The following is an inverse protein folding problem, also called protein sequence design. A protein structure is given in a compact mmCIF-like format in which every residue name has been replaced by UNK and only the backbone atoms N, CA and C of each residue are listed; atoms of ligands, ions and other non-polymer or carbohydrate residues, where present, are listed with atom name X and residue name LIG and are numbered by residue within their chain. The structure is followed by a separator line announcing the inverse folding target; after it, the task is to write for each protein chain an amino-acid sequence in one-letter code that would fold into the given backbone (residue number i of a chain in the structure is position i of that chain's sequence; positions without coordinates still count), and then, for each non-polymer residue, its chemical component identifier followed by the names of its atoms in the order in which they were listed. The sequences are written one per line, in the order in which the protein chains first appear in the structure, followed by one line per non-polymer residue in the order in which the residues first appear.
data_IF_003492198549
#
_entry.id   IF_003492198549
#
_cell.length_a   1.000
_cell.length_b   1.000
_cell.length_c   1.000
_cell.angle_alpha   90.00
_cell.angle_beta   90.00
_cell.angle_gamma   90.00
#
_symmetry.space_group_name_H-M   'P 1'
#
loop_
_entity.id
_entity.type
_entity.pdbx_description
1 polymer ?
#
# COMPACT_ATOMS: atom_id res chain seq x y z
N UNK A 1 -65.62 29.55 -15.22
CA UNK A 1 -65.13 31.05 -15.40
C UNK A 1 -63.98 31.34 -14.79
N UNK A 2 -63.02 31.75 -15.69
CA UNK A 2 -63.11 33.27 -16.47
C UNK A 2 -61.44 33.46 -15.58
N UNK A 3 -60.31 33.21 -15.94
CA UNK A 3 -59.25 34.20 -16.86
C UNK A 3 -58.11 34.29 -16.32
N UNK A 4 -56.82 33.62 -17.28
CA UNK A 4 -55.72 34.39 -17.38
C UNK A 4 -55.35 35.96 -17.04
N UNK A 5 -54.37 36.06 -16.67
CA UNK A 5 -52.89 37.01 -16.77
C UNK A 5 -51.95 36.73 -17.03
N UNK A 6 -50.75 36.73 -17.73
CA UNK A 6 -49.48 36.42 -17.94
C UNK A 6 -49.47 37.70 -16.90
N UNK A 7 -47.82 37.78 -16.56
CA UNK A 7 -46.60 38.68 -16.14
C UNK A 7 -45.30 38.11 -16.21
N UNK A 8 -44.49 38.54 -17.59
CA UNK A 8 -43.00 38.32 -17.58
C UNK A 8 -42.48 39.32 -16.53
N UNK A 9 -41.64 39.06 -16.17
CA UNK A 9 -40.93 40.07 -15.73
C UNK A 9 -39.28 39.77 -16.29
N UNK A 10 -38.51 40.53 -17.43
CA UNK A 10 -37.44 40.70 -17.50
C UNK A 10 -36.64 41.19 -16.41
N UNK A 11 -35.73 40.59 -16.11
CA UNK A 11 -34.36 40.96 -15.11
C UNK A 11 -33.39 40.99 -15.69
N UNK A 12 -33.05 42.52 -16.15
CA UNK A 12 -31.69 43.01 -16.65
C UNK A 12 -30.75 42.98 -15.30
N UNK A 13 -30.10 41.50 -15.63
CA UNK A 13 -28.67 42.02 -14.56
C UNK A 13 -27.28 42.83 -15.68
N UNK A 14 -27.64 44.22 -15.20
CA UNK A 14 -26.13 45.05 -15.55
C UNK A 14 -24.79 44.41 -14.67
N UNK A 15 -24.05 44.04 -15.57
CA UNK A 15 -22.54 43.64 -15.07
C UNK A 15 -22.15 45.17 -15.22
N UNK A 16 -21.22 45.54 -14.78
CA UNK A 16 -20.24 46.48 -14.21
C UNK A 16 -18.88 46.10 -14.64
N UNK A 17 -18.83 46.84 -15.81
CA UNK A 17 -17.26 46.59 -15.99
C UNK A 17 -16.17 47.43 -15.14
N UNK A 18 -15.40 46.77 -14.31
CA UNK A 18 -14.13 47.85 -13.59
C UNK A 18 -13.14 47.57 -14.33
N UNK A 19 -12.82 48.50 -15.18
CA UNK A 19 -11.25 48.46 -15.46
C UNK A 19 -10.51 48.64 -14.47
N UNK A 20 -9.77 47.58 -14.90
CA UNK A 20 -8.48 47.27 -14.04
C UNK A 20 -7.23 47.44 -15.35
N UNK A 21 -6.58 48.92 -15.06
CA UNK A 21 -5.73 49.49 -16.17
C UNK A 21 -4.66 49.50 -14.56
N UNK A 22 -3.77 49.02 -14.88
CA UNK A 22 -2.38 49.53 -13.82
C UNK A 22 -2.34 48.03 -12.76
N UNK A 23 -1.17 47.17 -12.95
CA UNK A 23 -0.66 46.13 -12.25
C UNK A 23 0.34 46.02 -13.03
N UNK A 24 1.62 46.26 -12.62
CA UNK A 24 3.04 45.87 -12.76
C UNK A 24 3.60 44.69 -13.35
N UNK A 25 4.27 44.80 -14.21
CA UNK A 25 5.11 43.35 -15.06
C UNK A 25 6.54 42.97 -14.16
N UNK A 26 6.07 41.77 -13.56
CA UNK A 26 7.34 40.83 -12.47
C UNK A 26 7.22 39.87 -13.33
N UNK A 27 8.16 39.33 -13.80
CA UNK A 27 8.60 37.99 -14.61
C UNK A 27 7.51 36.89 -13.84
N UNK A 28 7.41 36.09 -14.44
CA UNK A 28 6.88 34.83 -14.74
C UNK A 28 7.04 34.11 -16.06
N UNK A 29 7.81 33.66 -15.98
CA UNK A 29 7.79 32.83 -17.48
C UNK A 29 7.39 31.40 -17.32
N UNK A 30 6.18 31.26 -17.34
CA UNK A 30 5.35 30.11 -17.31
C UNK A 30 5.52 29.60 -18.82
N UNK A 31 5.90 28.54 -19.05
CA UNK A 31 5.52 27.90 -20.59
C UNK A 31 4.14 27.91 -20.59
N UNK A 32 3.60 28.76 -21.71
CA UNK A 32 2.25 28.57 -22.17
C UNK A 32 2.79 28.09 -23.67
N UNK A 33 2.44 26.79 -23.95
CA UNK A 33 2.31 26.20 -25.09
C UNK A 33 0.69 27.03 -26.04
N UNK A 34 0.89 28.45 -26.72
CA UNK A 34 -0.09 29.12 -27.09
C UNK A 34 -0.25 28.08 -28.39
N UNK A 35 -1.08 27.23 -28.61
CA UNK A 35 -2.21 26.37 -29.70
C UNK A 35 -2.69 27.87 -30.17
N UNK A 36 -2.07 28.09 -31.22
CA UNK A 36 -2.24 29.25 -32.25
C UNK A 36 -3.79 28.78 -33.29
N UNK A 37 -4.85 29.68 -32.37
CA UNK A 37 -6.33 29.27 -33.52
C UNK A 37 -5.86 29.69 -34.55
N UNK A 38 -6.46 28.97 -35.80
CA UNK A 38 -6.25 29.52 -37.12
C UNK A 38 -7.77 30.63 -36.85
N UNK A 39 -8.03 31.29 -37.74
CA UNK A 39 -8.95 32.44 -38.11
C UNK A 39 -10.00 31.76 -38.44
N UNK A 40 -9.96 30.33 -39.15
CA UNK A 40 -10.51 29.39 -39.68
C UNK A 40 -11.33 28.46 -38.89
N UNK A 41 -11.26 28.38 -37.41
CA UNK A 41 -12.09 27.87 -36.76
C UNK A 41 -12.89 27.84 -36.00
N UNK A 42 -13.42 29.82 -36.60
CA UNK A 42 -14.65 30.33 -36.14
C UNK A 42 -15.87 29.79 -36.22
N UNK A 43 -16.38 29.27 -37.88
CA UNK A 43 -17.73 28.77 -37.93
C UNK A 43 -17.78 27.61 -38.14
N UNK A 44 -17.27 26.18 -36.97
CA UNK A 44 -17.92 24.92 -36.57
C UNK A 44 -18.76 25.36 -35.89
N UNK A 45 -19.84 24.52 -36.41
CA UNK A 45 -20.73 24.29 -35.45
C UNK A 45 -20.70 23.56 -34.19
N UNK A 46 -21.84 24.39 -32.97
CA UNK A 46 -21.71 23.59 -31.36
C UNK A 46 -21.10 22.27 -31.65
N UNK A 47 -22.77 21.36 -32.82
CA UNK A 47 -22.39 19.90 -32.60
C UNK A 47 -21.26 18.98 -33.18
N UNK A 48 -20.60 19.82 -34.67
CA UNK A 48 -19.67 19.75 -34.94
C UNK A 48 -17.86 19.78 -33.69
N UNK A 49 -18.28 20.34 -32.67
CA UNK A 49 -16.94 20.73 -31.47
C UNK A 49 -17.41 19.56 -30.63
N UNK A 50 -18.55 19.34 -30.36
CA UNK A 50 -19.14 18.45 -29.22
C UNK A 50 -18.80 17.23 -30.07
N UNK A 51 -18.53 16.48 -31.58
CA UNK A 51 -18.10 15.37 -31.79
C UNK A 51 -17.21 15.39 -32.14
N UNK A 52 -16.20 16.41 -32.20
CA UNK A 52 -14.85 16.43 -32.14
C UNK A 52 -14.21 15.90 -31.20
N UNK A 53 -14.83 16.32 -30.00
CA UNK A 53 -14.80 16.23 -28.47
C UNK A 53 -14.74 14.94 -28.04
N UNK A 54 -15.82 14.69 -28.41
CA UNK A 54 -16.15 13.10 -28.36
C UNK A 54 -15.34 12.06 -29.10
N UNK A 55 -14.87 12.06 -30.14
CA UNK A 55 -14.22 11.68 -30.98
C UNK A 55 -12.64 11.71 -30.47
N UNK A 56 -12.24 12.80 -29.64
CA UNK A 56 -10.96 12.62 -29.06
C UNK A 56 -10.69 11.51 -28.30
N UNK A 57 -9.61 10.72 -28.19
CA UNK A 57 -9.06 9.82 -27.48
C UNK A 57 -8.83 9.82 -26.07
N UNK A 58 -9.89 9.48 -25.13
CA UNK A 58 -9.91 9.89 -23.68
C UNK A 58 -8.45 10.38 -23.00
N UNK A 59 -7.82 11.42 -22.88
CA UNK A 59 -6.79 11.43 -22.20
C UNK A 59 -6.06 10.30 -21.32
N UNK A 60 -5.41 10.03 -22.13
CA UNK A 60 -4.41 8.66 -21.50
C UNK A 60 -4.11 8.87 -20.25
N UNK A 61 -5.06 8.24 -18.75
CA UNK A 61 -4.51 8.81 -17.73
C UNK A 61 -2.98 7.81 -17.06
N UNK A 62 -2.05 8.75 -17.20
CA UNK A 62 -0.82 8.62 -17.39
C UNK A 62 -0.63 7.91 -15.98
N UNK A 63 -0.62 6.82 -15.68
CA UNK A 63 -0.20 6.21 -14.00
C UNK A 63 0.52 6.70 -13.79
N UNK A 64 0.70 6.69 -12.36
CA UNK A 64 1.66 7.39 -11.63
C UNK A 64 2.79 6.32 -11.64
N UNK A 65 3.88 6.32 -12.31
CA UNK A 65 4.76 5.11 -12.46
C UNK A 65 5.78 4.71 -11.27
N UNK A 66 5.98 6.21 -10.52
CA UNK A 66 7.21 5.55 -9.20
C UNK A 66 6.70 4.94 -8.25
N UNK A 67 5.02 5.08 -8.54
CA UNK A 67 4.32 4.46 -6.75
C UNK A 67 4.52 2.87 -7.42
N UNK A 68 4.03 2.57 -8.59
CA UNK A 68 4.00 1.25 -8.98
C UNK A 68 5.71 0.42 -9.31
N UNK A 69 6.55 1.06 -9.46
CA UNK A 69 7.91 1.26 -9.11
C UNK A 69 8.38 1.32 -8.31
N UNK A 70 8.39 1.40 -6.76
CA UNK A 70 8.50 1.58 -5.61
C UNK A 70 8.43 0.26 -4.78
N UNK A 71 6.28 -0.15 -5.68
CA UNK A 71 5.61 -1.20 -4.71
C UNK A 71 6.44 -2.66 -5.58
N UNK A 72 7.12 -2.61 -7.10
CA UNK A 72 7.60 -3.65 -7.81
C UNK A 72 9.19 -3.84 -7.15
N UNK A 73 9.60 -2.71 -6.73
CA UNK A 73 11.17 -3.01 -6.04
C UNK A 73 11.14 -3.42 -4.72
N UNK A 74 9.92 -3.04 -3.89
CA UNK A 74 9.88 -3.81 -2.49
C UNK A 74 9.31 -5.63 -2.63
N UNK A 75 8.36 -5.57 -3.98
CA UNK A 75 8.09 -7.23 -3.95
C UNK A 75 9.12 -8.17 -4.30
N UNK A 76 9.67 -7.90 -4.92
CA UNK A 76 11.10 -8.06 -5.57
C UNK A 76 12.19 -8.68 -4.10
N UNK A 77 12.35 -7.94 -2.83
CA UNK A 77 12.85 -7.88 -1.99
C UNK A 77 11.98 -9.17 -1.16
N UNK A 78 10.42 -9.04 -0.96
CA UNK A 78 9.61 -9.73 -0.50
C UNK A 78 10.19 -11.61 -0.86
N UNK A 79 10.19 -11.22 -2.62
CA UNK A 79 10.38 -12.54 -3.02
C UNK A 79 11.78 -13.11 -2.95
N UNK A 80 12.94 -12.10 -2.82
CA UNK A 80 13.94 -12.61 -2.24
C UNK A 80 14.28 -13.33 -1.13
N UNK A 81 13.64 -12.27 0.19
CA UNK A 81 13.47 -12.83 1.49
C UNK A 81 12.91 -13.84 1.68
N UNK A 82 11.79 -14.67 1.37
CA UNK A 82 11.17 -15.30 1.35
C UNK A 82 11.78 -16.98 0.81
N UNK A 83 12.32 -16.75 -0.54
CA UNK A 83 13.47 -17.42 -1.15
C UNK A 83 14.53 -18.05 -0.36
N UNK A 84 15.01 -17.02 0.53
CA UNK A 84 16.18 -17.08 1.27
C UNK A 84 15.66 -17.97 2.50
N UNK A 85 14.09 -17.48 3.07
CA UNK A 85 13.64 -18.70 4.23
C UNK A 85 13.72 -19.97 3.22
N UNK A 86 12.59 -20.33 2.22
CA UNK A 86 12.67 -21.74 1.87
C UNK A 86 13.98 -22.19 2.04
N UNK A 87 14.58 -21.86 1.58
CA UNK A 87 16.47 -22.41 1.11
C UNK A 87 16.59 -22.91 2.46
N UNK A 88 16.09 -22.29 3.71
CA UNK A 88 16.94 -22.57 5.34
C UNK A 88 15.74 -23.46 5.84
N UNK A 89 15.07 -22.78 6.35
CA UNK A 89 13.60 -23.83 6.84
C UNK A 89 13.12 -24.95 6.86
N UNK A 90 12.79 -25.00 5.06
CA UNK A 90 11.76 -26.52 5.18
C UNK A 90 12.68 -27.84 5.45
N UNK A 91 13.59 -27.40 4.68
CA UNK A 91 14.87 -28.80 4.68
C UNK A 91 15.71 -28.03 5.22
N UNK A 92 16.33 -28.48 6.82
CA UNK A 92 17.36 -28.03 7.35
C UNK A 92 18.35 -29.24 7.33
N UNK A 93 18.86 -28.63 6.04
CA UNK A 93 20.55 -28.94 6.27
C UNK A 93 21.18 -30.09 6.45
N UNK A 94 20.72 -31.20 5.16
CA UNK A 94 21.80 -32.32 5.13
C UNK A 94 22.57 -31.99 3.74
N UNK A 95 22.69 -31.12 2.88
CA UNK A 95 23.35 -30.27 1.90
C UNK A 95 24.68 -30.67 1.75
N UNK A 96 25.04 -31.79 1.99
CA UNK A 96 26.98 -32.49 2.24
C UNK A 96 27.33 -31.62 1.38
N UNK A 97 27.22 -31.26 -0.06
CA UNK A 97 27.73 -30.86 -1.26
C UNK A 97 27.26 -29.75 -2.21
N UNK A 98 28.00 -28.92 -3.21
CA UNK A 98 27.74 -28.01 -3.89
C UNK A 98 26.95 -27.11 -3.95
N UNK A 99 26.26 -26.17 -5.05
CA UNK A 99 24.96 -25.61 -5.12
C UNK A 99 24.46 -25.01 -3.98
N UNK A 100 23.64 -25.86 -3.80
CA UNK A 100 22.51 -26.52 -2.36
C UNK A 100 23.67 -25.88 -0.88
N UNK A 101 24.46 -26.47 -0.77
CA UNK A 101 25.59 -26.28 0.50
C UNK A 101 26.03 -24.49 0.38
N UNK A 102 26.00 -23.94 -0.79
CA UNK A 102 26.39 -22.60 -1.10
C UNK A 102 25.63 -21.95 -0.79
N UNK A 103 23.83 -22.32 -1.07
CA UNK A 103 23.17 -21.07 -1.14
C UNK A 103 22.22 -21.80 0.42
N UNK A 104 22.46 -22.45 1.16
CA UNK A 104 22.02 -22.61 2.64
C UNK A 104 22.83 -21.95 3.10
N UNK A 105 24.02 -21.63 2.97
CA UNK A 105 25.21 -21.17 3.81
C UNK A 105 25.05 -19.51 3.57
N UNK A 106 24.59 -19.24 2.71
CA UNK A 106 24.75 -17.85 2.38
C UNK A 106 22.75 -17.40 2.54
N UNK A 107 22.09 -18.30 2.55
CA UNK A 107 20.41 -18.11 3.47
C UNK A 107 20.71 -18.22 5.13
N UNK A 108 21.88 -19.12 5.60
CA UNK A 108 21.73 -18.57 6.84
C UNK A 108 22.65 -17.44 7.43
N UNK A 109 23.15 -17.17 6.60
CA UNK A 109 24.15 -15.69 6.48
C UNK A 109 23.23 -14.58 6.50
N UNK A 110 22.57 -14.71 5.41
CA UNK A 110 21.62 -13.74 5.27
C UNK A 110 20.82 -13.16 6.54
N UNK A 111 20.02 -14.82 6.95
CA UNK A 111 18.69 -14.32 8.20
C UNK A 111 19.89 -14.12 9.49
N UNK A 112 21.05 -14.77 9.72
CA UNK A 112 21.68 -14.15 11.23
C UNK A 112 22.18 -12.70 11.21
N UNK A 113 22.20 -11.68 9.85
CA UNK A 113 22.82 -10.60 9.80
C UNK A 113 21.31 -9.85 10.33
N UNK A 114 22.07 -9.08 11.04
CA UNK A 114 21.44 -7.45 11.66
C UNK A 114 20.60 -6.52 10.34
N UNK A 115 21.60 -6.58 9.50
CA UNK A 115 21.49 -5.82 7.87
C UNK A 115 19.79 -6.06 7.51
N UNK A 116 19.49 -8.11 7.32
CA UNK A 116 18.38 -8.33 6.82
C UNK A 116 17.43 -7.99 7.74
N UNK A 117 17.68 -7.71 9.49
CA UNK A 117 16.38 -7.62 10.35
C UNK A 117 16.18 -6.46 10.40
N UNK A 118 16.83 -5.46 10.03
CA UNK A 118 16.47 -3.76 9.50
C UNK A 118 15.81 -3.77 8.75
N UNK A 119 16.34 -4.21 7.82
CA UNK A 119 16.12 -4.09 6.19
C UNK A 119 14.78 -4.84 5.58
N UNK A 120 14.29 -6.16 6.51
CA UNK A 120 13.26 -6.70 6.60
C UNK A 120 11.66 -5.88 6.77
N UNK A 121 12.48 -5.34 8.06
CA UNK A 121 10.82 -4.29 8.96
C UNK A 121 10.67 -3.06 8.25
N UNK A 122 11.82 -2.28 8.16
CA UNK A 122 11.87 -1.25 7.17
C UNK A 122 10.65 -1.58 5.88
N UNK A 123 11.08 -2.59 5.21
CA UNK A 123 10.37 -2.64 3.85
C UNK A 123 9.10 -3.43 3.32
N UNK A 124 9.08 -3.78 4.65
CA UNK A 124 7.19 -4.50 5.00
C UNK A 124 6.39 -3.35 5.68
N UNK A 125 7.01 -2.50 6.22
CA UNK A 125 6.19 -1.31 6.86
C UNK A 125 6.10 -0.29 5.48
N UNK A 126 7.12 0.07 4.34
CA UNK A 126 7.30 0.81 3.21
C UNK A 126 6.06 0.40 2.54
N UNK A 127 6.26 -0.97 2.22
CA UNK A 127 5.11 -1.73 1.53
C UNK A 127 3.63 -1.54 1.85
N UNK A 128 3.23 -1.74 3.37
CA UNK A 128 2.07 -1.23 4.12
C UNK A 128 2.07 0.48 3.48
N UNK A 129 2.61 1.68 3.66
CA UNK A 129 2.79 2.56 3.39
C UNK A 129 2.73 2.80 1.92
N UNK A 130 2.77 2.37 1.11
CA UNK A 130 2.59 2.37 -0.44
C UNK A 130 1.24 2.19 -0.79
N UNK A 131 0.61 0.62 -0.09
CA UNK A 131 -0.51 0.11 -0.22
C UNK A 131 -1.34 1.59 0.36
N UNK A 132 -1.26 2.21 1.37
CA UNK A 132 -1.62 3.67 1.70
C UNK A 132 -2.00 4.60 0.50
N UNK A 133 -1.15 4.94 0.18
CA UNK A 133 -0.52 5.97 -0.83
C UNK A 133 -1.68 5.53 -2.12
N UNK A 134 -1.65 4.21 -2.08
CA UNK A 134 -2.35 3.56 -3.03
C UNK A 134 -4.36 3.70 -3.25
N UNK A 135 -4.65 4.24 -2.10
CA UNK A 135 -5.95 4.70 -1.71
C UNK A 135 -6.71 5.50 -2.13
N UNK A 136 -5.57 7.18 -2.73
CA UNK A 136 -5.86 7.62 -3.40
C UNK A 136 -6.12 7.91 -5.00
N UNK A 137 -5.69 6.93 -5.62
CA UNK A 137 -5.73 6.03 -7.10
C UNK A 137 -7.69 5.30 -6.78
N UNK A 138 -7.92 5.25 -5.86
CA UNK A 138 -9.17 4.11 -6.25
C UNK A 138 -9.81 4.71 -6.21
N UNK A 139 -11.08 3.99 -6.86
CA UNK A 139 -12.39 4.86 -7.39
C UNK A 139 -13.57 4.18 -5.84
N UNK A 140 -13.09 3.15 -4.88
CA UNK A 140 -14.15 2.59 -4.30
C UNK A 140 -13.00 1.91 -3.07
N UNK A 141 -12.74 2.65 -2.29
CA UNK A 141 -11.64 1.71 -1.24
C UNK A 141 -12.67 0.70 -0.82
N UNK A 142 -13.61 0.80 -0.18
CA UNK A 142 -14.71 -0.04 0.32
C UNK A 142 -14.57 -1.50 0.10
N UNK A 143 -14.93 -1.45 -1.54
CA UNK A 143 -15.30 -2.75 -2.29
C UNK A 143 -13.44 -3.35 -2.70
N UNK A 144 -12.51 -2.43 -2.55
CA UNK A 144 -11.62 -3.18 -2.80
C UNK A 144 -11.32 -3.70 -1.28
N UNK A 145 -11.04 -3.13 -0.12
CA UNK A 145 -11.09 -3.62 1.18
C UNK A 145 -11.75 -4.86 1.20
N UNK A 146 -12.93 -4.94 0.89
CA UNK A 146 -14.17 -6.18 1.07
C UNK A 146 -13.24 -7.63 0.30
N UNK A 147 -12.71 -7.23 -0.99
CA UNK A 147 -12.35 -8.27 -1.85
C UNK A 147 -10.92 -9.03 -1.41
N UNK A 148 -10.03 -7.97 -0.57
CA UNK A 148 -8.81 -8.16 -0.21
C UNK A 148 -8.47 -8.41 1.51
N UNK A 149 -10.15 -8.49 1.96
CA UNK A 149 -10.46 -8.89 3.14
C UNK A 149 -10.89 -10.42 2.63
N UNK A 150 -11.55 -11.19 2.24
CA UNK A 150 -12.13 -11.89 1.20
C UNK A 150 -10.85 -12.81 0.95
N UNK A 151 -10.11 -12.26 0.30
CA UNK A 151 -8.86 -13.33 -0.08
C UNK A 151 -7.70 -13.82 0.86
N UNK A 152 -7.71 -12.45 1.59
CA UNK A 152 -6.78 -12.84 3.20
C UNK A 152 -7.32 -14.42 3.69
N UNK A 153 -8.85 -14.10 4.13
CA UNK A 153 -8.88 -15.28 4.99
C UNK A 153 -9.11 -16.57 4.00
N UNK A 154 -9.21 -16.31 2.28
CA UNK A 154 -9.26 -17.95 1.98
C UNK A 154 -7.74 -17.94 2.23
N UNK A 155 -6.63 -17.05 1.95
CA UNK A 155 -5.48 -17.63 1.90
C UNK A 155 -5.23 -18.52 3.62
N UNK A 156 -5.32 -17.91 4.52
CA UNK A 156 -5.74 -18.51 5.68
C UNK A 156 -6.21 -19.94 5.58
N UNK A 157 -7.19 -20.11 5.27
CA UNK A 157 -8.39 -21.59 5.11
C UNK A 157 -7.54 -22.47 4.19
N UNK A 158 -6.71 -21.99 3.30
CA UNK A 158 -5.74 -22.89 2.37
C UNK A 158 -4.46 -23.12 3.07
N UNK A 159 -3.98 -22.46 3.85
CA UNK A 159 -2.91 -23.10 4.32
C UNK A 159 -3.27 -23.76 5.74
N UNK A 160 -4.08 -23.62 6.69
CA UNK A 160 -4.63 -23.96 7.35
C UNK A 160 -5.04 -25.57 6.96
N UNK A 161 -5.58 -25.68 5.85
CA UNK A 161 -5.59 -26.75 4.69
C UNK A 161 -4.97 -28.07 4.70
N UNK A 162 -3.68 -26.87 4.13
CA UNK A 162 -2.48 -27.69 3.91
C UNK A 162 -1.67 -27.86 4.78
N UNK A 163 -1.60 -27.25 6.29
CA UNK A 163 -1.07 -27.46 7.05
C UNK A 163 -1.52 -28.87 7.91
N UNK A 164 -2.67 -29.12 7.69
CA UNK A 164 -3.68 -30.01 8.39
C UNK A 164 -2.69 -31.77 7.54
N UNK A 165 -2.75 -31.46 5.92
CA UNK A 165 -2.72 -32.35 4.95
C UNK A 165 -0.47 -32.76 5.69
N UNK A 166 -0.52 -31.62 5.59
CA UNK A 166 1.64 -31.71 5.50
C UNK A 166 1.94 -32.16 6.82
N UNK A 167 1.30 -32.10 8.14
CA UNK A 167 1.21 -32.16 9.58
C UNK A 167 2.59 -31.44 9.85
N UNK A 168 2.68 -29.82 9.25
CA UNK A 168 3.65 -28.94 9.32
C UNK A 168 2.98 -27.95 9.55
N UNK A 169 3.06 -26.83 11.09
CA UNK A 169 3.34 -25.79 10.91
C UNK A 169 2.95 -24.38 9.64
N UNK A 170 2.28 -24.82 8.80
CA UNK A 170 2.24 -24.02 7.44
C UNK A 170 0.93 -22.79 7.89
N UNK A 171 0.34 -22.77 9.00
CA UNK A 171 -0.83 -21.62 9.08
C UNK A 171 -0.59 -20.40 8.80
N UNK A 172 -0.72 -19.59 8.23
CA UNK A 172 -0.65 -18.24 7.58
C UNK A 172 -1.92 -17.40 8.39
N UNK A 173 -1.78 -17.22 10.11
CA UNK A 173 -2.95 -16.79 10.83
C UNK A 173 -3.26 -15.23 10.31
N UNK A 174 -2.47 -14.61 10.49
CA UNK A 174 -2.13 -13.08 9.83
C UNK A 174 -1.10 -12.63 9.82
N UNK A 175 -1.18 -12.49 8.24
CA UNK A 175 -0.10 -11.56 7.83
C UNK A 175 -0.51 -10.45 6.72
N UNK A 176 1.07 -9.76 6.27
CA UNK A 176 0.91 -8.24 5.52
C UNK A 176 -0.21 -7.88 4.79
N UNK A 177 -0.95 -9.06 4.02
CA UNK A 177 -2.29 -8.99 3.04
C UNK A 177 -3.36 -8.75 4.29
N UNK A 178 -3.19 -9.55 5.34
CA UNK A 178 -4.69 -8.67 6.17
C UNK A 178 -4.53 -7.27 6.81
N UNK A 179 -3.17 -7.66 7.10
CA UNK A 179 -2.82 -5.58 7.88
C UNK A 179 -3.29 -5.10 6.87
N UNK A 180 -3.27 -5.20 5.23
CA UNK A 180 -3.59 -4.17 4.20
C UNK A 180 -5.01 -4.09 4.09
N UNK A 181 -5.49 -5.44 3.85
CA UNK A 181 -6.90 -5.35 3.80
C UNK A 181 -8.00 -4.99 4.96
N UNK A 182 -7.61 -5.40 6.27
CA UNK A 182 -8.28 -4.28 7.02
C UNK A 182 -7.73 -2.82 7.37
N UNK A 183 -6.90 -2.53 6.80
CA UNK A 183 -6.35 -1.08 6.71
C UNK A 183 -7.49 -0.22 5.57
N UNK A 184 -7.22 -0.97 4.50
CA UNK A 184 -8.18 -0.29 3.40
C UNK A 184 -9.43 -0.17 3.79
N UNK A 185 -10.02 -1.27 4.33
CA UNK A 185 -11.41 -0.74 5.31
C UNK A 185 -11.49 0.39 6.11
N UNK A 186 -11.14 -0.14 7.34
CA UNK A 186 -11.09 1.26 8.19
C UNK A 186 -10.72 2.34 7.31
N UNK A 187 -9.34 2.65 6.42
CA UNK A 187 -9.55 3.81 5.66
C UNK A 187 -11.11 4.58 4.88
N UNK A 188 -11.77 3.45 4.43
CA UNK A 188 -12.99 3.72 3.15
C UNK A 188 -13.76 4.25 4.67
N UNK A 189 -13.56 3.82 6.12
CA UNK A 189 -14.56 4.56 6.70
C UNK A 189 -13.81 5.80 7.21
N UNK A 190 -12.67 5.88 7.52
CA UNK A 190 -12.11 7.37 7.56
C UNK A 190 -12.71 8.28 6.30
N UNK A 191 -12.44 7.96 5.24
CA UNK A 191 -12.94 8.44 4.40
C UNK A 191 -14.48 9.17 4.27
N UNK A 192 -15.01 8.27 4.65
CA UNK A 192 -16.81 8.20 4.66
C UNK A 192 -17.20 9.24 5.60
N UNK A 193 -16.44 9.35 6.90
CA UNK A 193 -16.44 9.95 7.99
C UNK A 193 -16.17 11.83 7.41
N UNK A 194 -14.74 11.86 7.12
CA UNK A 194 -14.03 13.18 6.45
C UNK A 194 -15.23 13.97 5.59
N UNK A 195 -15.75 12.86 4.08
CA UNK A 195 -16.83 13.68 3.44
C UNK A 195 -18.18 13.78 4.32
N UNK A 196 -18.54 13.64 5.62
CA UNK A 196 -19.12 14.35 6.47
C UNK A 196 -18.98 14.98 7.26
N UNK A 197 -18.17 15.49 7.22
CA UNK A 197 -17.61 17.40 8.07
C UNK A 197 -17.40 18.08 7.39
N UNK A 198 -18.69 19.11 7.33
CA UNK A 198 -19.06 19.94 6.49
C UNK A 198 -18.38 21.20 6.80
N UNK A 199 -18.03 21.13 8.22
CA UNK A 199 -17.27 22.42 9.27
C UNK A 199 -16.16 22.40 8.76
N UNK A 200 -15.40 23.54 8.81
CA UNK A 200 -13.11 23.18 9.46
C UNK A 200 -12.99 22.91 10.30
N UNK A 201 -13.71 23.15 11.64
CA UNK A 201 -13.70 22.82 12.97
C UNK A 201 -13.97 21.35 12.75
N UNK A 202 -14.75 20.81 12.68
CA UNK A 202 -14.79 19.29 12.48
C UNK A 202 -14.16 18.55 11.66
N UNK A 203 -13.58 18.77 10.48
CA UNK A 203 -12.33 18.46 9.76
C UNK A 203 -11.31 18.82 10.84
N UNK A 204 -10.83 19.81 11.15
CA UNK A 204 -9.83 19.80 12.54
C UNK A 204 -9.72 19.19 13.32
N UNK A 205 -10.85 18.68 14.11
CA UNK A 205 -11.07 17.99 15.52
C UNK A 205 -10.72 16.23 14.79
N UNK A 206 -11.58 16.28 13.71
CA UNK A 206 -11.57 14.73 13.33
C UNK A 206 -9.63 14.30 12.67
N UNK A 207 -9.29 15.64 12.30
CA UNK A 207 -8.04 15.55 11.96
C UNK A 207 -6.53 15.26 13.26
N UNK A 208 -7.06 15.74 14.22
CA UNK A 208 -6.71 15.82 15.44
C UNK A 208 -6.59 14.33 16.23
N UNK A 209 -7.71 13.57 16.02
CA UNK A 209 -7.97 12.89 16.83
C UNK A 209 -7.59 11.57 15.84
N UNK A 210 -7.40 11.87 14.89
CA UNK A 210 -6.65 10.25 13.48
C UNK A 210 -5.21 10.62 13.48
N UNK A 211 -4.49 12.33 13.91
CA UNK A 211 -3.04 11.75 14.17
C UNK A 211 -3.03 11.10 15.74
N UNK A 212 -3.68 11.72 16.65
CA UNK A 212 -3.43 10.85 18.13
C UNK A 212 -3.60 9.55 17.75
N UNK A 213 -4.49 8.93 16.97
CA UNK A 213 -4.72 7.35 16.97
C UNK A 213 -3.42 6.66 16.23
N UNK A 214 -2.79 7.46 15.38
CA UNK A 214 -1.38 7.13 14.41
C UNK A 214 -0.58 7.44 15.49
N UNK A 215 -0.22 8.41 16.34
CA UNK A 215 0.60 8.29 17.21
C UNK A 215 1.02 7.50 18.41
N UNK A 216 -0.16 6.92 18.53
CA UNK A 216 -0.77 6.45 19.89
C UNK A 216 -0.93 4.75 18.85
N UNK A 217 -0.69 4.26 18.04
CA UNK A 217 -0.57 3.25 17.51
C UNK A 217 0.90 3.05 17.02
N UNK A 218 1.58 3.89 16.67
CA UNK A 218 3.48 3.62 16.33
C UNK A 218 3.43 3.56 17.53
N UNK A 219 3.79 4.57 19.28
CA UNK A 219 3.93 4.21 19.99
C UNK A 219 3.70 3.28 20.68
N UNK A 220 2.32 2.31 20.88
CA UNK A 220 2.16 1.07 21.80
C UNK A 220 2.79 0.12 20.78
N UNK A 221 2.87 -0.01 19.28
CA UNK A 221 3.44 -1.20 18.16
C UNK A 221 4.61 -1.32 18.36
N UNK A 222 5.53 -0.58 18.06
CA UNK A 222 7.47 -0.16 18.51
C UNK A 222 7.41 -0.56 19.91
N UNK A 223 6.69 0.02 21.35
CA UNK A 223 6.86 -0.12 22.72
C UNK A 223 6.69 -1.59 22.74
N UNK A 224 5.54 -2.21 22.10
CA UNK A 224 5.47 -3.82 22.57
C UNK A 224 6.46 -4.52 21.57
N UNK A 225 6.67 -3.93 20.32
CA UNK A 225 7.99 -5.20 19.55
C UNK A 225 9.09 -5.05 20.53
N UNK A 226 9.67 -4.15 21.27
CA UNK A 226 10.81 -3.99 22.03
C UNK A 226 10.70 -4.09 23.05
N UNK A 227 9.87 -4.06 23.64
CA UNK A 227 9.60 -4.41 24.82
C UNK A 227 10.42 -4.96 26.05
N UNK A 228 10.89 -6.52 24.91
CA UNK A 228 11.94 -7.58 25.93
C UNK A 228 13.28 -6.57 25.77
N UNK A 229 13.71 -5.90 24.90
CA UNK A 229 14.93 -5.35 24.80
C UNK A 229 14.89 -4.11 25.62
N UNK A 230 14.09 -3.53 25.71
CA UNK A 230 13.97 -1.94 26.57
C UNK A 230 13.80 -2.92 27.86
N UNK A 231 13.40 -4.03 28.46
CA UNK A 231 13.27 -4.39 29.50
C UNK A 231 14.82 -5.16 30.17
N UNK A 232 15.70 -5.60 28.85
CA UNK A 232 16.89 -5.97 29.11
C UNK A 232 17.94 -4.87 29.43
N UNK A 233 17.99 -3.75 28.51
CA UNK A 233 18.70 -2.76 28.30
C UNK A 233 18.44 -1.50 29.93
N UNK A 234 17.16 -1.09 30.47
CA UNK A 234 16.95 -0.92 31.72
C UNK A 234 17.24 -1.41 32.82
N UNK A 235 17.13 -3.03 32.57
CA UNK A 235 17.42 -3.73 33.77
C UNK A 235 16.23 -4.38 34.57
N UNK A 236 15.02 -3.65 33.76
CA UNK A 236 13.53 -3.51 34.70
C UNK A 236 12.58 -4.54 33.86
N UNK A 237 12.80 -6.33 33.95
CA UNK A 237 12.38 -7.30 33.75
C UNK A 237 10.61 -6.91 33.51
N UNK A 238 10.37 -6.12 34.65
CA UNK A 238 8.26 -6.02 34.80
C UNK A 238 8.12 -4.84 33.16
N UNK A 239 9.07 -4.59 32.46
CA UNK A 239 8.63 -3.51 31.45
C UNK A 239 8.48 -4.83 30.45
N UNK A 240 8.94 -6.32 30.22
CA UNK A 240 8.77 -6.99 29.19
C UNK A 240 7.33 -7.67 29.13
N UNK A 241 6.39 -6.94 28.06
CA UNK A 241 5.42 -7.15 27.93
C UNK A 241 5.18 -8.68 27.66
N UNK A 242 4.48 -9.20 28.04
CA UNK A 242 4.13 -10.45 27.90
C UNK A 242 2.78 -11.21 27.88
N UNK A 243 1.56 -11.77 27.28
CA UNK A 243 0.92 -12.30 27.51
C UNK A 243 0.31 -13.46 26.87
N UNK A 244 -1.07 -14.40 27.61
CA UNK A 244 -1.10 -15.78 26.75
C UNK A 244 -2.23 -15.50 26.10
N UNK A 245 -2.85 -14.51 25.50
CA UNK A 245 -4.08 -13.77 25.16
C UNK A 245 -3.55 -13.97 23.33
N UNK A 246 -4.03 -14.99 22.93
CA UNK A 246 -3.81 -14.67 21.14
C UNK A 246 -4.72 -13.66 20.87
N UNK A 247 -4.93 -13.31 21.45
CA UNK A 247 -5.86 -12.17 20.38
C UNK A 247 -4.83 -10.74 20.35
N UNK A 248 -4.42 -10.32 21.19
CA UNK A 248 -3.29 -9.39 21.25
C UNK A 248 -2.28 -9.90 20.39
N UNK A 249 -1.94 -11.15 19.94
CA UNK A 249 -0.77 -11.06 18.84
C UNK A 249 -1.25 -10.73 17.64
N UNK A 250 -2.38 -10.46 17.30
CA UNK A 250 -2.95 -10.02 16.46
C UNK A 250 -2.36 -8.23 15.94
N UNK A 251 -2.67 -7.96 17.30
CA UNK A 251 -2.89 -6.91 16.81
C UNK A 251 -0.74 -5.86 17.47
N UNK A 252 -0.75 -6.88 18.06
CA UNK A 252 1.06 -6.51 18.47
C UNK A 252 2.08 -7.63 18.60
N UNK A 253 3.00 -7.34 17.91
CA UNK A 253 4.50 -8.24 17.90
C UNK A 253 5.07 -8.75 18.79
N UNK A 254 4.94 -9.85 19.78
CA UNK A 254 5.37 -10.39 20.82
C UNK A 254 6.66 -11.00 21.06
N UNK A 255 7.48 -10.71 20.03
CA UNK A 255 8.91 -11.31 19.64
C UNK A 255 9.40 -12.14 20.71
N UNK A 256 9.62 -11.69 22.18
CA UNK A 256 9.92 -12.35 22.72
C UNK A 256 9.18 -13.21 23.83
N UNK A 257 8.05 -13.75 23.66
CA UNK A 257 6.54 -14.03 24.33
C UNK A 257 6.72 -15.87 23.13
N UNK A 258 6.90 -16.91 24.21
CA UNK A 258 7.04 -18.15 23.26
C UNK A 258 6.01 -18.57 22.69
N UNK A 259 4.89 -17.92 23.60
CA UNK A 259 3.14 -18.16 22.85
C UNK A 259 3.24 -17.76 21.19
N UNK A 260 3.92 -16.42 21.18
CA UNK A 260 3.33 -15.81 20.23
C UNK A 260 4.33 -16.35 19.06
N UNK A 261 5.58 -17.19 19.43
CA UNK A 261 6.17 -17.70 18.65
C UNK A 261 5.50 -18.93 18.08
N UNK A 262 4.65 -19.63 18.88
CA UNK A 262 3.85 -21.00 18.36
C UNK A 262 2.54 -20.48 17.78
N UNK A 263 1.95 -18.72 17.56
CA UNK A 263 0.83 -18.20 17.06
C UNK A 263 1.81 -18.33 15.65
N UNK A 264 2.32 -17.85 15.44
CA UNK A 264 3.44 -17.31 14.22
C UNK A 264 3.23 -18.12 13.02
N UNK A 265 3.24 -19.53 12.87
CA UNK A 265 2.97 -20.49 12.02
C UNK A 265 4.10 -20.20 10.58
N UNK A 266 3.58 -19.91 9.59
CA UNK A 266 4.05 -19.92 8.39
C UNK A 266 5.10 -18.21 8.03
N UNK A 267 3.83 -17.27 8.76
CA UNK A 267 3.91 -16.24 8.40
C UNK A 267 3.16 -15.59 9.52
N UNK A 268 3.75 -14.44 9.84
CA UNK A 268 2.92 -13.10 11.17
C UNK A 268 3.36 -11.81 10.57
N UNK A 269 1.95 -11.13 10.78
CA UNK A 269 2.42 -9.34 11.13
C UNK A 269 1.79 -9.01 11.97
N UNK A 270 2.14 -8.28 12.82
CA UNK A 270 1.08 -7.67 13.95
C UNK A 270 0.42 -6.25 12.98
N UNK A 271 -0.59 -6.57 13.62
CA UNK A 271 -1.01 -5.10 12.97
C UNK A 271 -0.89 -3.74 13.36
N UNK A 272 -0.31 -3.37 14.40
CA UNK A 272 0.53 -2.31 14.94
C UNK A 272 2.11 -2.87 14.83
N UNK A 273 2.78 -1.85 14.45
CA UNK A 273 2.81 -0.55 13.82
C UNK A 273 2.33 -0.31 12.01
N UNK A 274 2.60 -0.98 11.81
CA UNK A 274 2.07 -1.00 10.16
C UNK A 274 0.93 -0.03 9.76
N UNK A 275 0.15 -0.31 10.50
CA UNK A 275 -1.45 0.27 10.45
C UNK A 275 -0.78 1.90 10.29
N UNK A 276 -0.10 2.27 11.36
CA UNK A 276 -0.05 3.93 11.22
C UNK A 276 0.40 4.37 9.79
N UNK A 277 1.42 3.44 9.68
CA UNK A 277 2.33 3.60 8.71
C UNK A 277 1.04 3.29 7.63
N UNK A 278 0.23 2.35 7.10
CA UNK A 278 -0.49 2.57 6.09
C UNK A 278 -1.76 4.00 6.64
N UNK A 279 -1.97 4.68 7.16
CA UNK A 279 -2.64 6.07 7.46
C UNK A 279 -1.90 6.73 7.40
N UNK A 280 -0.46 6.95 7.71
CA UNK A 280 0.16 7.92 7.09
C UNK A 280 0.38 7.94 5.45
N UNK A 281 0.81 6.83 4.78
CA UNK A 281 0.44 6.68 3.32
C UNK A 281 -0.82 7.63 2.52
N UNK A 282 -2.16 6.99 3.52
CA UNK A 282 -2.90 7.26 2.59
C UNK A 282 -3.23 9.04 2.72
N UNK A 283 -2.74 9.47 3.83
CA UNK A 283 -3.33 10.81 4.02
C UNK A 283 -1.86 11.53 2.69
N UNK A 284 -0.65 11.26 2.57
CA UNK A 284 0.80 11.30 2.39
C UNK A 284 0.00 11.37 0.53
N UNK A 285 -0.54 10.10 -0.01
CA UNK A 285 -1.31 10.27 -1.42
C UNK A 285 -2.35 11.08 -1.57
N UNK A 286 -3.06 11.26 -0.94
CA UNK A 286 -4.00 11.96 -0.81
C UNK A 286 -3.36 13.76 -0.97
N UNK A 287 -2.47 13.77 -0.03
CA UNK A 287 -1.57 15.36 -0.38
C UNK A 287 -0.77 15.33 -1.82
N UNK A 288 -0.14 14.49 -2.09
CA UNK A 288 0.72 14.50 -2.96
C UNK A 288 -0.23 14.16 -4.81
N UNK A 289 -0.64 13.52 -4.36
CA UNK A 289 -1.27 13.03 -5.76
C UNK A 289 -2.68 13.17 -5.69
N UNK A 290 -2.98 14.81 -5.67
CA UNK A 290 -4.38 15.08 -5.71
C UNK A 290 -4.85 15.17 -6.69
N UNK A 291 -3.75 15.86 -8.07
CA UNK A 291 -4.47 15.76 -9.25
C UNK A 291 -4.44 14.29 -10.43
N UNK A 292 -3.59 13.28 -9.40
CA UNK A 292 -3.62 12.20 -9.97
C UNK A 292 -2.26 12.06 -11.02
N UNK A 293 -1.18 13.06 -10.89
CA UNK A 293 -0.31 13.00 -11.93
C UNK A 293 1.14 12.56 -11.44
N UNK A 294 2.02 12.07 -11.92
CA UNK A 294 3.22 11.72 -11.77
C UNK A 294 4.31 13.61 -10.78
N UNK A 295 4.75 12.78 -9.92
CA UNK A 295 5.73 13.86 -9.29
C UNK A 295 6.79 14.08 -10.33
N UNK A 296 7.32 13.00 -11.07
CA UNK A 296 8.34 13.04 -12.29
C UNK A 296 7.90 12.80 -13.19
N UNK A 297 6.97 13.75 -13.60
CA UNK A 297 6.63 13.76 -15.52
C UNK A 297 7.58 13.93 -16.36
N UNK A 298 8.93 14.11 -16.13
CA UNK A 298 9.99 14.29 -17.15
C UNK A 298 10.75 12.92 -17.17
N UNK A 299 10.73 11.81 -16.66
CA UNK A 299 11.42 10.54 -16.83
C UNK A 299 10.16 9.75 -17.20
N UNK A 300 11.23 8.77 -18.38
CA UNK A 300 10.68 7.88 -19.64
C UNK A 300 10.34 6.95 -18.58
N UNK A 301 9.02 5.79 -17.95
CA UNK A 301 9.08 5.03 -17.49
C UNK A 301 9.10 3.91 -18.35
N UNK A 302 9.79 3.58 -19.52
CA UNK A 302 10.55 2.74 -20.43
C UNK A 302 11.50 2.03 -20.04
N UNK A 303 12.40 2.41 -19.24
CA UNK A 303 13.28 1.76 -19.01
C UNK A 303 13.11 0.88 -17.58
N UNK A 304 12.12 1.42 -17.17
CA UNK A 304 11.70 1.00 -15.46
C UNK A 304 10.58 0.20 -15.68
N UNK A 305 10.14 -0.26 -16.61
CA UNK A 305 9.01 -1.19 -17.08
C UNK A 305 9.02 -2.42 -16.15
N UNK A 306 10.20 -3.62 -16.90
CA UNK A 306 10.20 -4.88 -15.78
C UNK A 306 9.62 -4.52 -14.31
N UNK A 307 10.62 -3.31 -14.06
CA UNK A 307 10.05 -2.95 -12.24
C UNK A 307 8.76 -2.70 -11.87
N UNK A 308 8.07 -1.54 -12.59
CA UNK A 308 6.99 -1.05 -12.47
C UNK A 308 5.56 -2.27 -13.27
N UNK A 309 6.23 -3.32 -13.54
CA UNK A 309 5.13 -4.63 -14.28
C UNK A 309 4.89 -5.45 -12.81
N UNK A 310 5.80 -5.42 -12.38
CA UNK A 310 6.18 -6.11 -11.17
C UNK A 310 5.42 -5.14 -9.93
N UNK A 311 5.29 -3.84 -9.61
CA UNK A 311 4.59 -3.40 -8.86
C UNK A 311 3.03 -3.36 -9.44
N UNK A 312 2.43 -3.46 -10.19
CA UNK A 312 1.28 -3.52 -10.93
C UNK A 312 1.18 -4.47 -10.53
N UNK A 313 1.36 -5.71 -10.49
CA UNK A 313 1.24 -7.33 -10.27
C UNK A 313 1.60 -7.71 -8.54
N UNK A 314 1.70 -7.19 -8.38
CA UNK A 314 2.58 -7.55 -6.84
C UNK A 314 1.69 -8.30 -5.71
N UNK A 315 0.69 -8.10 -6.05
CA UNK A 315 -0.20 -9.01 -4.98
C UNK A 315 -0.29 -10.91 -6.09
N UNK A 316 -0.40 -10.66 -7.08
CA UNK A 316 0.17 -12.11 -7.74
C UNK A 316 1.88 -12.62 -7.69
N UNK A 317 2.28 -12.21 -7.69
CA UNK A 317 3.45 -11.91 -8.00
C UNK A 317 3.64 -12.84 -6.40
N UNK A 318 3.84 -12.00 -5.05
CA UNK A 318 3.71 -12.42 -4.17
C UNK A 318 3.20 -13.97 -3.90
N UNK A 319 1.79 -14.09 -4.37
CA UNK A 319 1.31 -15.48 -4.57
C UNK A 319 2.42 -16.32 -5.18
N UNK A 320 2.61 -16.10 -6.43
CA UNK A 320 2.92 -17.38 -7.42
C UNK A 320 4.02 -17.30 -7.08
N UNK A 321 4.87 -16.24 -6.51
CA UNK A 321 6.63 -16.84 -6.07
C UNK A 321 6.93 -17.75 -4.80
N UNK A 322 5.65 -18.08 -3.79
CA UNK A 322 5.91 -18.51 -3.17
C UNK A 322 5.54 -20.25 -3.26
N UNK A 323 4.55 -20.36 -4.20
CA UNK A 323 4.26 -21.30 -4.69
C UNK A 323 5.67 -21.87 -5.40
N UNK A 324 5.86 -21.18 -6.58
CA UNK A 324 6.94 -21.63 -7.47
C UNK A 324 8.45 -21.84 -6.90
N UNK A 325 8.72 -20.67 -5.09
CA UNK A 325 10.11 -21.19 -5.57
C UNK A 325 10.44 -22.23 -4.17
N UNK A 326 8.89 -22.43 -3.19
CA UNK A 326 8.74 -23.87 -2.73
C UNK A 326 8.69 -24.60 -3.64
N UNK A 327 8.09 -24.89 -4.46
CA UNK A 327 7.98 -26.07 -5.56
C UNK A 327 9.08 -26.37 -6.12
N UNK A 328 9.65 -25.41 -6.37
CA UNK A 328 11.15 -25.76 -6.88
C UNK A 328 12.28 -26.38 -5.92
N UNK A 329 12.45 -25.75 -4.97
CA UNK A 329 13.12 -26.36 -3.83
C UNK A 329 13.17 -27.66 -3.52
N UNK A 330 11.85 -27.71 -2.94
CA UNK A 330 10.97 -28.60 -3.27
C UNK A 330 11.58 -29.81 -4.47
N UNK A 331 11.66 -29.60 -5.45
CA UNK A 331 11.95 -30.77 -6.63
C UNK A 331 13.46 -30.98 -6.65
N UNK A 332 13.70 -30.14 -6.75
CA UNK A 332 15.83 -29.34 -6.61
C UNK A 332 15.95 -30.38 -5.49
N UNK A 333 15.53 -30.58 -4.37
CA UNK A 333 15.80 -31.39 -2.98
C UNK A 333 15.79 -32.56 -3.66
N UNK A 334 14.40 -33.40 -4.03
CA UNK A 334 13.91 -34.61 -4.58
C UNK A 334 15.12 -34.90 -5.47
N UNK A 335 15.61 -34.31 -5.97
CA UNK A 335 16.51 -34.68 -7.49
C UNK A 335 18.08 -34.70 -6.94
N UNK A 336 18.23 -34.10 -6.05
CA UNK A 336 19.85 -33.43 -5.19
C UNK A 336 19.73 -34.81 -4.12
N UNK A 337 18.78 -35.14 -3.66
CA UNK A 337 18.92 -36.25 -2.36
C UNK A 337 18.66 -38.07 -2.58
N UNK A 338 18.42 -37.80 -3.74
CA UNK A 338 18.82 -39.02 -4.70
C UNK A 338 19.61 -39.64 -5.60
N UNK A 339 20.53 -38.79 -5.54
CA UNK A 339 21.81 -38.70 -6.03
C UNK A 339 22.99 -38.75 -5.19
#
# INVERSE_FOLDING_TARGET
MSKKKNRSHKTQSNVQYTDISTVETEHVESFTETQTYSETDVDKSTDEILDELAAMPAPNKRRVWEVDFLRGFLILFVVWDHFMWDVVYPYPGNYQTGLFQWLFKLGQSYYSGTLRATVHDTFVSLFVFLSGVSCSFSRNNFRRGVKMVVFAFALTAATYALSAISGSNLTIRFNVIHVIAFSVLIWSGIEWIWARCDKPWKKNIFGAVVTSVIVAVLVSGYVAKYAALIAEVSGNHSLAWTTEHEFWYFLFDFSGSSGYAHFCGGDVLAFFPDFAWFLVGGFLGHALYRNKESLFPSVNPKYLSPVTFCGRHSLWIYFGSQIVMYGLIYLLHGMFNVL
#
